data_IF_001132725075
#
_entry.id   IF_001132725075
#
_cell.length_a   1.000
_cell.length_b   1.000
_cell.length_c   1.000
_cell.angle_alpha   90.00
_cell.angle_beta   90.00
_cell.angle_gamma   90.00
#
_symmetry.space_group_name_H-M   'P 1'
#
loop_
_entity.id
_entity.type
_entity.pdbx_description
1 polymer ?
#
# COMPACT_ATOMS: atom_id res chain seq x y z
N UNK A 1 -22.13 -4.07 -7.08
CA UNK A 1 -20.48 -4.76 -7.13
C UNK A 1 -19.78 -3.41 -6.46
N UNK A 2 -19.34 -3.28 -5.65
CA UNK A 2 -17.52 -2.90 -4.80
C UNK A 2 -16.40 -2.93 -5.14
N UNK A 3 -15.71 -2.17 -5.37
CA UNK A 3 -14.51 -2.35 -5.69
C UNK A 3 -13.61 -1.92 -4.44
N UNK A 4 -12.74 -2.90 -3.97
CA UNK A 4 -11.79 -2.32 -2.64
C UNK A 4 -10.14 -2.60 -3.06
N UNK A 5 -9.75 -1.18 -3.20
CA UNK A 5 -8.10 -1.02 -2.76
C UNK A 5 -7.09 -1.67 -1.98
N UNK A 6 -6.25 -2.64 -1.23
CA UNK A 6 -5.81 -2.72 -0.47
C UNK A 6 -4.84 -2.05 -0.19
N UNK A 7 -3.88 -1.17 -1.40
CA UNK A 7 -3.14 -0.93 -1.25
C UNK A 7 -2.67 -0.10 -0.56
N UNK A 8 -1.32 0.83 -0.33
CA UNK A 8 -0.75 1.82 0.34
C UNK A 8 -2.04 3.33 0.43
N UNK A 9 -2.01 4.14 0.72
CA UNK A 9 -2.83 5.70 0.32
C UNK A 9 -1.93 6.18 -0.66
N UNK A 10 -0.51 6.14 -0.47
CA UNK A 10 0.63 6.65 -1.72
C UNK A 10 0.02 6.14 -2.68
N UNK A 11 0.36 5.03 -3.00
CA UNK A 11 -0.17 4.10 -3.82
C UNK A 11 -1.60 4.04 -4.79
N UNK A 12 -2.48 4.60 -3.74
CA UNK A 12 -3.99 4.40 -4.30
C UNK A 12 -4.32 5.99 -4.68
N UNK A 13 -4.05 7.31 -4.39
CA UNK A 13 -3.38 8.47 -4.75
C UNK A 13 -2.23 8.58 -5.80
N UNK A 14 -1.57 8.11 -6.32
CA UNK A 14 -0.81 7.76 -7.45
C UNK A 14 0.76 8.68 -6.74
N UNK A 15 0.59 8.46 -6.05
CA UNK A 15 2.29 9.30 -5.29
C UNK A 15 3.15 8.09 -5.49
N UNK A 16 2.84 6.99 -5.31
CA UNK A 16 3.89 5.78 -5.15
C UNK A 16 3.25 4.88 -6.48
N UNK A 17 4.36 5.01 -7.35
CA UNK A 17 3.88 4.94 -8.97
C UNK A 17 4.57 3.40 -9.19
N UNK A 18 3.53 2.08 -9.83
CA UNK A 18 4.40 0.72 -9.06
C UNK A 18 3.89 0.19 -10.91
N UNK A 19 3.53 0.74 -11.63
CA UNK A 19 3.12 0.21 -12.28
C UNK A 19 4.04 1.94 -14.08
N UNK A 20 3.41 1.68 -15.33
CA UNK A 20 3.57 2.72 -16.19
C UNK A 20 2.77 3.91 -15.65
N UNK A 21 1.22 3.51 -14.50
CA UNK A 21 0.75 5.02 -14.02
C UNK A 21 0.11 4.91 -12.56
N UNK A 22 0.45 6.07 -11.60
CA UNK A 22 -0.53 5.83 -10.72
C UNK A 22 -1.84 5.72 -10.64
N UNK A 23 -2.35 5.89 -9.14
CA UNK A 23 -3.64 6.12 -8.90
C UNK A 23 -4.25 4.92 -8.83
N UNK A 24 -6.02 4.82 -9.06
CA UNK A 24 -6.61 3.82 -8.61
C UNK A 24 -8.16 3.40 -9.82
N UNK A 25 -8.29 2.17 -9.41
CA UNK A 25 -9.55 2.12 -10.11
C UNK A 25 -10.97 2.67 -10.01
N UNK A 26 -11.41 3.44 -11.15
CA UNK A 26 -12.88 4.27 -10.25
C UNK A 26 -14.00 3.93 -9.44
N UNK A 27 -13.85 4.69 -8.37
CA UNK A 27 -14.96 4.19 -7.36
C UNK A 27 -14.40 3.28 -6.42
N UNK A 28 -13.49 2.97 -6.47
CA UNK A 28 -12.55 2.00 -5.36
C UNK A 28 -12.48 1.92 -4.16
N UNK A 29 -12.79 2.19 -2.90
CA UNK A 29 -12.65 2.26 -1.82
C UNK A 29 -11.37 2.12 -1.20
N UNK A 30 -10.32 3.05 -0.63
CA UNK A 30 -8.90 2.33 0.42
C UNK A 30 -9.45 2.21 1.29
N UNK A 31 -8.67 0.56 1.51
CA UNK A 31 -8.33 -0.16 2.85
C UNK A 31 -7.21 -0.56 2.85
N UNK A 32 -6.14 0.24 3.19
CA UNK A 32 -4.42 -0.56 3.14
C UNK A 32 -4.38 -1.84 4.09
N UNK A 33 -4.30 -3.02 3.39
CA UNK A 33 -4.22 -4.56 3.97
C UNK A 33 -3.40 -4.19 5.91
N UNK A 34 -2.43 -3.87 5.61
CA UNK A 34 -2.01 -3.49 7.18
C UNK A 34 -3.13 -3.25 8.32
N UNK A 35 -4.01 -2.54 7.38
CA UNK A 35 -5.20 -2.04 8.97
C UNK A 35 -6.04 -3.43 9.20
N UNK A 36 -5.30 -4.83 8.40
CA UNK A 36 -6.15 -5.88 9.05
C UNK A 36 -5.12 -6.09 10.46
N UNK A 37 -3.90 -5.31 10.59
CA UNK A 37 -3.34 -6.07 11.86
C UNK A 37 -2.90 -5.57 13.26
N UNK A 38 -2.64 -5.74 14.37
CA UNK A 38 -3.00 -5.16 15.57
C UNK A 38 -2.42 -3.91 15.16
N UNK A 39 -1.16 -4.22 14.69
CA UNK A 39 0.23 -2.76 14.71
C UNK A 39 -0.15 -2.81 13.07
N UNK A 40 -0.67 -1.49 12.07
CA UNK A 40 -0.35 -1.68 10.86
C UNK A 40 0.80 -0.76 10.61
N UNK A 41 2.22 -0.44 12.07
CA UNK A 41 3.34 0.04 11.42
C UNK A 41 4.11 -0.95 11.51
N UNK A 42 3.81 -2.40 11.73
CA UNK A 42 4.75 -3.11 11.96
C UNK A 42 5.81 -3.81 10.93
N UNK A 43 5.35 -3.44 10.00
CA UNK A 43 6.65 -3.66 8.97
C UNK A 43 7.99 -2.29 8.55
N UNK A 44 6.91 -1.07 9.09
CA UNK A 44 8.12 0.22 9.36
C UNK A 44 9.13 0.27 10.41
N UNK A 45 8.87 -0.23 11.70
CA UNK A 45 8.90 -0.27 12.45
C UNK A 45 9.88 -1.47 12.45
N UNK A 46 9.82 -2.88 11.84
CA UNK A 46 11.21 -3.46 11.64
C UNK A 46 11.86 -2.93 10.82
N UNK A 47 11.23 -2.26 9.55
CA UNK A 47 12.91 -1.78 8.89
C UNK A 47 13.65 -0.81 9.34
N UNK A 48 13.10 -0.14 10.25
CA UNK A 48 13.87 0.89 11.08
C UNK A 48 14.60 0.36 12.57
N UNK A 49 14.35 -0.66 12.65
CA UNK A 49 15.10 -1.38 13.57
C UNK A 49 14.11 -1.27 15.17
N UNK A 50 13.16 -0.87 15.44
CA UNK A 50 12.67 -0.33 16.02
C UNK A 50 12.25 -1.69 17.51
N UNK A 51 11.78 -2.36 16.86
CA UNK A 51 11.05 -3.93 16.97
C UNK A 51 12.00 -5.08 16.03
N UNK A 52 11.89 -6.47 16.80
CA UNK A 52 12.98 -7.21 16.51
C UNK A 52 11.75 -8.50 16.21
N UNK A 53 10.68 -8.36 15.67
CA UNK A 53 9.87 -9.63 15.95
C UNK A 53 8.45 -8.77 14.97
N UNK A 54 7.60 -9.78 14.46
CA UNK A 54 6.30 -9.44 14.00
C UNK A 54 5.11 -9.74 14.32
N UNK A 55 5.20 -9.66 15.58
CA UNK A 55 3.97 -10.08 16.23
C UNK A 55 2.87 -8.67 16.05
N UNK A 56 2.91 -7.67 15.67
CA UNK A 56 2.16 -6.88 15.42
C UNK A 56 1.43 -7.10 14.21
N UNK A 57 1.77 -7.73 13.61
CA UNK A 57 0.74 -8.54 11.99
C UNK A 57 0.02 -9.06 12.10
N UNK A 58 -0.30 -9.67 13.36
CA UNK A 58 -1.41 -10.66 13.87
C UNK A 58 -2.51 -9.70 13.51
N UNK A 59 -3.80 -10.75 13.61
CA UNK A 59 -4.71 -9.84 12.90
C UNK A 59 -5.98 -9.02 13.84
N UNK A 60 -5.98 -8.00 13.93
CA UNK A 60 -7.05 -7.66 15.12
C UNK A 60 -8.18 -8.60 15.48
N UNK A 61 -8.87 -8.59 16.84
CA UNK A 61 -10.19 -8.81 16.46
C UNK A 61 -10.80 -8.95 15.99
N UNK A 62 -11.79 -9.98 15.84
CA UNK A 62 -13.13 -9.66 14.71
C UNK A 62 -13.94 -8.72 14.79
N UNK A 63 -14.12 -7.91 16.08
CA UNK A 63 -15.14 -6.77 16.20
C UNK A 63 -14.44 -5.21 15.46
N UNK A 64 -12.99 -5.28 15.34
CA UNK A 64 -11.90 -4.46 14.75
C UNK A 64 -12.21 -4.49 13.17
N UNK A 65 -12.32 -5.47 13.01
CA UNK A 65 -12.40 -5.83 11.48
C UNK A 65 -13.52 -5.51 11.28
N UNK A 66 -14.69 -5.77 11.60
CA UNK A 66 -16.22 -5.80 11.63
C UNK A 66 -16.45 -3.96 11.36
N UNK A 67 -15.76 -3.27 12.09
CA UNK A 67 -15.72 -2.00 12.35
C UNK A 67 -14.87 -1.37 11.26
N UNK A 68 -13.55 -1.50 10.94
CA UNK A 68 -12.91 -1.21 9.75
C UNK A 68 -13.73 -1.39 8.68
N UNK A 69 -14.43 -2.79 8.41
CA UNK A 69 -14.70 -3.02 6.66
C UNK A 69 -16.75 -2.65 6.13
N UNK A 70 -17.24 -1.36 8.09
CA UNK A 70 -18.86 -0.96 7.88
C UNK A 70 -18.69 -0.41 6.88
N UNK A 71 -17.74 0.39 5.70
CA UNK A 71 -18.50 1.10 4.72
C UNK A 71 -18.47 0.05 3.86
N UNK A 72 -18.46 -1.10 3.80
CA UNK A 72 -18.67 -2.66 2.74
C UNK A 72 -19.97 -3.10 3.00
N UNK A 73 -20.43 -3.79 2.10
CA UNK A 73 -21.96 -4.24 2.26
C UNK A 73 -21.87 -5.55 1.86
N UNK A 74 -21.60 -7.07 3.01
CA UNK A 74 -21.39 -7.77 3.01
C UNK A 74 -21.95 -8.88 1.98
N UNK A 75 -23.23 -8.35 1.38
CA UNK A 75 -24.07 -8.97 0.87
C UNK A 75 -23.86 -8.72 -0.82
N UNK A 76 -23.29 -7.38 -0.62
CA UNK A 76 -22.74 -7.46 -2.54
C UNK A 76 -21.36 -7.82 -2.97
N UNK A 77 -21.26 -8.08 -4.33
CA UNK A 77 -20.41 -8.48 -4.78
C UNK A 77 -18.93 -7.39 -4.52
N UNK A 78 -17.52 -7.89 -4.06
CA UNK A 78 -16.48 -7.33 -3.61
C UNK A 78 -15.49 -7.54 -4.62
N UNK A 79 -15.22 -6.95 -4.97
CA UNK A 79 -13.89 -7.13 -5.97
C UNK A 79 -12.67 -6.59 -5.32
N UNK A 80 -12.08 -7.52 -4.88
CA UNK A 80 -10.48 -6.51 -3.88
C UNK A 80 -9.36 -6.59 -4.55
N UNK A 81 -8.44 -5.79 -5.23
CA UNK A 81 -7.59 -5.77 -5.38
C UNK A 81 -6.22 -4.57 -4.63
N UNK A 82 -4.73 -5.31 -5.15
CA UNK A 82 -3.55 -4.83 -4.50
C UNK A 82 -2.81 -4.20 -5.59
N UNK A 83 -1.16 -4.12 -5.55
CA UNK A 83 -0.37 -3.90 -6.62
C UNK A 83 -0.33 -5.42 -7.69
N UNK A 84 -0.79 -6.73 -6.89
CA UNK A 84 0.16 -8.22 -7.67
C UNK A 84 -1.24 -9.37 -7.36
N UNK A 85 -2.31 -8.94 -6.30
CA UNK A 85 -2.78 -10.47 -6.04
C UNK A 85 -2.15 -10.50 -4.56
N UNK A 86 -1.56 -10.53 -3.66
CA UNK A 86 -0.68 -11.37 -2.75
C UNK A 86 -1.51 -10.36 -1.68
N UNK A 87 -1.78 -9.22 -1.12
CA UNK A 87 -2.41 -8.55 -0.45
C UNK A 87 -3.73 -8.38 -0.21
N UNK A 88 -4.19 -8.89 -2.02
CA UNK A 88 -5.88 -8.97 -1.92
C UNK A 88 -6.57 -9.85 -1.30
N UNK A 89 -5.33 -10.84 -1.58
CA UNK A 89 -5.90 -12.68 -1.26
C UNK A 89 -6.01 -12.92 0.44
N UNK A 90 -5.36 -12.13 0.91
CA UNK A 90 -4.87 -11.70 2.62
C UNK A 90 -6.37 -11.35 2.86
N UNK A 91 -6.76 -10.38 2.49
CA UNK A 91 -7.74 -9.68 2.80
C UNK A 91 -8.77 -9.98 2.10
N UNK A 92 -9.39 -11.03 0.93
CA UNK A 92 -10.19 -11.32 0.91
C UNK A 92 -10.87 -12.57 1.81
N UNK A 93 -9.73 -13.14 2.01
CA UNK A 93 -9.64 -14.28 3.11
C UNK A 93 -10.23 -13.83 4.99
N UNK A 94 -9.93 -12.30 5.00
CA UNK A 94 -10.13 -11.81 6.19
C UNK A 94 -11.71 -11.17 5.98
N UNK A 95 -12.06 -10.84 5.08
CA UNK A 95 -13.45 -10.63 4.23
C UNK A 95 -15.01 -11.57 4.82
N UNK A 96 -14.20 -12.51 3.97
CA UNK A 96 -15.01 -13.98 3.84
C UNK A 96 -15.05 -14.79 5.75
N UNK A 97 -14.41 -14.39 6.67
CA UNK A 97 -14.54 -14.75 7.98
C UNK A 97 -15.48 -13.58 8.64
N UNK A 98 -15.46 -12.54 8.25
CA UNK A 98 -16.78 -11.27 8.37
C UNK A 98 -17.61 -11.62 7.80
N UNK A 99 -18.21 -12.47 7.01
CA UNK A 99 -19.53 -13.12 6.49
C UNK A 99 -19.57 -12.29 4.95
N UNK A 100 -18.93 -11.82 4.18
CA UNK A 100 -19.09 -11.51 2.83
C UNK A 100 -18.93 -12.83 1.83
N UNK A 101 -20.65 -12.96 1.45
CA UNK A 101 -20.31 -14.26 0.37
C UNK A 101 -19.93 -14.47 -0.65
N UNK A 102 -19.45 -12.97 -0.71
CA UNK A 102 -19.07 -13.00 -2.67
C UNK A 102 -17.76 -11.81 -3.47
N UNK A 103 -17.00 -12.68 -2.47
CA UNK A 103 -15.73 -11.68 -2.85
C UNK A 103 -14.58 -12.56 -3.33
N UNK A 104 -14.18 -11.35 -4.52
CA UNK A 104 -13.30 -12.18 -6.02
C UNK A 104 -12.08 -11.44 -5.78
N UNK A 105 -11.02 -11.85 -6.14
CA UNK A 105 -9.50 -11.26 -6.22
C UNK A 105 -9.95 -10.61 -7.87
N UNK A 106 -8.79 -9.32 -7.94
CA UNK A 106 -8.93 -9.35 -9.18
C UNK A 106 -6.99 -9.66 -9.26
N UNK A 107 -6.72 -10.41 -9.56
CA UNK A 107 -5.73 -10.74 -9.66
C UNK A 107 -4.31 -10.26 -10.21
N UNK A 108 -4.82 -10.05 -11.91
CA UNK A 108 -4.24 -9.25 -12.29
C UNK A 108 -3.45 -8.09 -11.65
N UNK A 109 -4.48 -7.08 -10.75
CA UNK A 109 -4.10 -6.49 -9.79
C UNK A 109 -4.04 -4.79 -10.59
N UNK A 110 -3.82 -4.08 -9.95
CA UNK A 110 -2.93 -2.05 -10.26
C UNK A 110 -1.82 -2.98 -11.12
N UNK A 111 -0.67 -3.78 -11.46
CA UNK A 111 0.43 -3.95 -12.15
C UNK A 111 -0.31 -4.48 -13.78
N UNK A 112 -2.11 -5.34 -13.73
CA UNK A 112 -2.26 -5.39 -15.39
C UNK A 112 -2.97 -3.97 -15.19
N UNK A 113 -3.71 -3.28 -14.56
CA UNK A 113 -5.13 -2.38 -14.86
C UNK A 113 -3.80 -1.08 -15.18
N UNK A 114 -3.21 -1.17 -14.35
CA UNK A 114 -2.31 0.12 -14.67
C UNK A 114 -1.78 0.39 -16.02
N UNK A 115 -1.09 -0.42 -16.24
CA UNK A 115 -0.49 -0.59 -17.18
C UNK A 115 -1.27 -0.58 -18.85
N UNK A 116 -2.71 -0.75 -18.42
CA UNK A 116 -3.89 -0.26 -19.59
C UNK A 116 -4.11 0.66 -19.95
N UNK A 117 -3.30 1.20 -20.56
CA UNK A 117 -3.53 2.85 -20.26
C UNK A 117 -4.82 3.56 -20.75
N UNK A 118 -5.74 2.65 -21.74
CA UNK A 118 -6.73 3.13 -22.42
C UNK A 118 -8.35 2.76 -20.67
N UNK A 119 -7.57 2.00 -20.05
CA UNK A 119 -8.64 1.79 -18.82
C UNK A 119 -8.77 3.52 -17.98
N UNK A 120 -10.20 3.41 -17.48
CA UNK A 120 -10.01 4.66 -17.02
C UNK A 120 -9.41 4.45 -15.32
N UNK A 121 -9.26 5.54 -15.09
CA UNK A 121 -8.40 5.54 -13.60
C UNK A 121 -8.57 6.89 -13.05
N UNK A 122 -8.64 7.17 -11.89
CA UNK A 122 -8.52 8.20 -10.66
C UNK A 122 -7.46 8.67 -10.10
N UNK A 123 -6.91 9.92 -9.83
CA UNK A 123 -5.53 10.52 -9.76
C UNK A 123 -4.52 9.74 -10.38
N UNK A 124 -4.60 10.03 -11.09
CA UNK A 124 -3.68 9.47 -12.35
C UNK A 124 -2.44 10.07 -12.33
N UNK A 125 -1.14 9.65 -12.01
CA UNK A 125 0.27 10.17 -12.13
C UNK A 125 0.82 9.03 -13.07
N UNK A 126 1.94 9.62 -14.03
CA UNK A 126 2.98 9.05 -14.85
C UNK A 126 4.21 9.27 -14.35
N UNK A 127 4.35 7.78 -14.61
CA UNK A 127 6.45 8.21 -13.78
C UNK A 127 7.26 8.66 -14.81
N UNK A 128 7.71 9.62 -13.92
CA UNK A 128 8.63 10.52 -14.67
C UNK A 128 10.07 10.07 -14.44
N UNK A 129 10.98 9.45 -15.28
CA UNK A 129 12.35 8.90 -14.71
C UNK A 129 13.19 10.17 -14.75
N UNK A 130 13.14 11.32 -15.58
CA UNK A 130 13.97 12.84 -15.20
C UNK A 130 13.44 13.08 -13.72
N UNK A 131 12.30 13.10 -12.79
CA UNK A 131 11.94 13.63 -11.82
C UNK A 131 12.95 12.80 -10.66
N UNK A 132 12.49 11.38 -11.33
CA UNK A 132 13.09 10.02 -10.32
C UNK A 132 14.67 10.63 -10.10
N UNK A 133 15.35 10.76 -11.38
CA UNK A 133 16.67 10.83 -11.01
C UNK A 133 17.37 12.51 -10.66
N UNK A 134 16.69 13.13 -10.91
CA UNK A 134 16.80 14.53 -10.06
C UNK A 134 16.48 14.11 -8.62
N UNK A 135 15.58 13.60 -8.09
CA UNK A 135 15.34 13.28 -6.55
C UNK A 135 16.40 12.30 -6.29
N UNK A 136 17.27 11.35 -6.77
CA UNK A 136 18.23 10.74 -6.25
C UNK A 136 19.73 11.03 -6.39
N UNK A 137 19.94 12.28 -7.20
CA UNK A 137 20.80 12.65 -7.01
C UNK A 137 20.86 13.79 -5.60
N UNK A 138 19.83 14.51 -5.67
CA UNK A 138 19.81 15.45 -4.74
C UNK A 138 19.64 14.89 -3.34
N UNK A 139 19.31 13.33 -3.00
CA UNK A 139 19.49 12.27 -1.77
C UNK A 139 20.97 12.07 -1.73
N UNK A 140 21.11 11.38 -2.74
CA UNK A 140 22.82 11.64 -2.90
C UNK A 140 23.94 12.28 -2.67
N UNK A 141 23.81 13.38 -2.89
CA UNK A 141 24.09 14.90 -2.42
C UNK A 141 23.91 15.13 -0.90
N UNK A 142 22.65 14.92 -0.12
CA UNK A 142 22.26 14.97 0.74
C UNK A 142 23.16 14.19 1.67
N UNK A 143 23.20 12.79 1.72
CA UNK A 143 24.12 11.81 1.90
C UNK A 143 25.98 11.98 1.81
N UNK A 144 26.12 12.38 1.43
CA UNK A 144 27.51 12.60 0.78
C UNK A 144 27.71 13.94 2.03
N UNK A 145 26.59 14.91 2.33
CA UNK A 145 27.07 16.07 3.26
C UNK A 145 26.86 15.36 4.92
N UNK A 146 25.92 14.62 5.05
CA UNK A 146 25.81 14.24 5.88
C UNK A 146 27.53 13.36 6.73
N UNK A 147 27.57 12.26 5.69
CA UNK A 147 28.88 11.66 5.96
C UNK A 147 29.94 12.52 6.67
N UNK A 148 30.23 13.51 5.32
CA UNK A 148 31.65 14.60 5.85
C UNK A 148 30.96 15.10 7.23
N UNK A 149 29.59 16.33 7.53
CA UNK A 149 29.16 16.76 8.96
C UNK A 149 29.79 15.62 9.95
N UNK A 150 29.20 14.22 9.92
CA UNK A 150 29.73 13.03 10.71
C UNK A 150 30.91 12.92 11.10
N UNK A 151 31.93 13.19 9.62
CA UNK A 151 33.20 12.81 9.95
C UNK A 151 34.07 14.07 11.13
N UNK A 152 33.46 14.96 10.28
CA UNK A 152 34.08 16.74 11.18
C UNK A 152 33.86 16.51 12.73
N UNK A 153 32.48 15.90 13.10
CA UNK A 153 32.12 16.06 14.39
C UNK A 153 32.50 14.72 15.08
N UNK A 154 33.20 13.50 14.45
CA UNK A 154 33.45 12.49 15.22
C UNK A 154 35.62 12.62 15.65
N UNK A 155 35.85 13.77 14.59
CA UNK A 155 37.18 14.26 14.45
C UNK A 155 37.56 15.25 15.54
N UNK A 156 36.46 15.82 16.02
CA UNK A 156 36.42 17.24 16.83
C UNK A 156 36.79 16.30 18.43
N UNK A 157 36.30 15.16 18.85
CA UNK A 157 36.61 14.01 19.89
C UNK A 157 38.31 13.85 20.38
#
# INVERSE_FOLDING_TARGET
>A
MQILDVRTPQEFIGEDIRAIRGGHIPGAINIPYEQNWIDPETLGKLARKQITNNAGMSLKPAEDLKRLYSRLDPNKETIVYCQSGARASQTAGVLQQLGFTKVKVYDSAWLGYGNTLDAPAENVTFFNVGLLNSRLSALQERVNQLEKELAEAKGRK
#
